data_IF_201792546988
#
_entry.id   IF_201792546988
#
_cell.length_a   1.000
_cell.length_b   1.000
_cell.length_c   1.000
_cell.angle_alpha   90.00
_cell.angle_beta   90.00
_cell.angle_gamma   90.00
#
_symmetry.space_group_name_H-M   'P 1'
#
loop_
_entity.id
_entity.type
_entity.pdbx_description
1 polymer ?
#
# COMPACT_ATOMS: atom_id res chain seq x y z
N UNK A 1 -23.24 -13.27 -11.43
CA UNK A 1 -22.91 -11.44 -11.78
C UNK A 1 -22.32 -12.14 -13.08
N UNK A 2 -22.29 -11.11 -14.47
CA UNK A 2 -21.88 -11.54 -15.49
C UNK A 2 -20.27 -10.75 -15.17
N UNK A 3 -19.35 -11.95 -15.64
CA UNK A 3 -17.80 -11.14 -15.96
C UNK A 3 -17.67 -10.04 -17.03
N UNK A 4 -17.51 -9.12 -16.02
CA UNK A 4 -16.98 -7.68 -16.40
C UNK A 4 -15.80 -8.00 -17.02
N UNK A 5 -15.32 -7.70 -18.34
CA UNK A 5 -14.19 -7.95 -18.81
C UNK A 5 -13.54 -7.19 -18.34
N UNK A 6 -12.08 -7.53 -17.51
CA UNK A 6 -11.53 -6.52 -16.66
C UNK A 6 -10.80 -6.12 -18.04
N UNK A 7 -11.32 -4.71 -18.79
CA UNK A 7 -10.87 -3.80 -19.70
C UNK A 7 -9.63 -3.15 -18.96
N UNK A 8 -8.53 -2.77 -19.72
CA UNK A 8 -7.22 -2.06 -19.49
C UNK A 8 -8.04 -0.73 -18.85
N UNK A 9 -7.47 0.14 -17.61
CA UNK A 9 -7.32 1.51 -17.66
C UNK A 9 -7.63 1.80 -19.01
N UNK A 10 -6.45 1.70 -19.14
CA UNK A 10 -5.89 3.14 -20.27
C UNK A 10 -6.92 2.95 -21.60
N UNK A 11 -7.76 1.54 -22.17
CA UNK A 11 -9.17 1.58 -22.81
C UNK A 11 -10.11 2.30 -22.01
N UNK A 12 -10.44 2.09 -20.70
CA UNK A 12 -11.65 3.21 -20.44
C UNK A 12 -11.10 4.56 -20.21
N UNK A 13 -10.25 4.70 -19.87
CA UNK A 13 -9.69 6.12 -20.42
C UNK A 13 -10.01 6.70 -22.03
N UNK A 14 -9.22 6.24 -22.05
CA UNK A 14 -9.73 6.34 -24.22
C UNK A 14 -11.04 6.54 -24.49
N UNK A 15 -11.51 5.16 -23.87
CA UNK A 15 -13.40 5.48 -24.06
C UNK A 15 -14.16 6.31 -23.45
N UNK A 16 -13.97 6.78 -22.41
CA UNK A 16 -14.22 8.01 -21.75
C UNK A 16 -13.53 9.46 -22.21
N UNK A 17 -12.78 9.23 -23.27
CA UNK A 17 -12.02 10.89 -23.94
C UNK A 17 -12.41 10.72 -25.01
N UNK A 18 -13.16 9.52 -25.57
CA UNK A 18 -13.38 9.35 -27.11
C UNK A 18 -14.66 9.81 -27.25
N UNK A 19 -16.02 9.80 -26.32
CA UNK A 19 -16.92 10.08 -26.04
C UNK A 19 -17.34 11.60 -26.25
N UNK A 20 -18.16 11.80 -27.25
CA UNK A 20 -18.39 13.57 -28.02
C UNK A 20 -19.03 13.84 -27.40
N UNK A 21 -19.40 13.49 -26.35
CA UNK A 21 -20.04 14.60 -25.21
C UNK A 21 -19.55 14.74 -23.73
N UNK A 22 -17.93 14.14 -23.69
CA UNK A 22 -16.90 14.67 -23.10
C UNK A 22 -16.49 16.17 -22.98
N UNK A 23 -17.00 16.60 -21.81
CA UNK A 23 -16.88 18.08 -21.56
C UNK A 23 -15.52 18.64 -21.61
N UNK A 24 -14.17 19.06 -21.75
CA UNK A 24 -13.09 19.39 -21.02
C UNK A 24 -12.80 19.93 -19.65
N UNK A 25 -14.41 20.74 -19.13
CA UNK A 25 -14.35 20.92 -17.72
C UNK A 25 -14.20 19.48 -16.73
N UNK A 26 -15.11 18.69 -17.47
CA UNK A 26 -15.78 17.86 -16.27
C UNK A 26 -14.43 16.39 -16.19
N UNK A 27 -13.52 16.83 -17.30
CA UNK A 27 -12.52 16.18 -17.46
C UNK A 27 -11.29 16.36 -16.15
N UNK A 28 -11.26 17.97 -16.09
CA UNK A 28 -10.24 18.89 -14.97
C UNK A 28 -10.74 18.12 -13.88
N UNK A 29 -12.48 18.49 -13.25
CA UNK A 29 -13.35 18.02 -12.38
C UNK A 29 -12.92 16.81 -11.64
N UNK A 30 -12.29 15.53 -12.80
CA UNK A 30 -12.46 14.25 -12.29
C UNK A 30 -10.99 13.69 -11.71
N UNK A 31 -10.05 14.65 -12.71
CA UNK A 31 -8.64 14.98 -12.69
C UNK A 31 -8.36 15.60 -11.38
N UNK A 32 -9.48 16.52 -10.11
CA UNK A 32 -8.97 17.00 -9.34
C UNK A 32 -9.66 15.71 -8.24
N UNK A 33 -10.82 15.41 -8.58
CA UNK A 33 -11.30 14.01 -8.02
C UNK A 33 -10.37 13.21 -7.66
N UNK A 34 -9.60 12.49 -8.76
CA UNK A 34 -8.70 11.41 -8.36
C UNK A 34 -7.23 11.63 -7.23
N UNK A 35 -7.26 13.09 -7.42
CA UNK A 35 -6.16 13.89 -6.90
C UNK A 35 -6.41 13.70 -4.88
N UNK A 36 -7.66 13.83 -5.33
CA UNK A 36 -8.34 14.41 -3.84
C UNK A 36 -8.60 12.82 -3.36
N UNK A 37 -9.02 11.94 -3.89
CA UNK A 37 -9.18 10.65 -3.22
C UNK A 37 -7.50 9.98 -3.68
N UNK A 38 -6.84 10.09 -3.98
CA UNK A 38 -5.15 9.79 -3.53
C UNK A 38 -4.66 10.31 -2.47
N UNK A 39 -4.60 11.88 -2.23
CA UNK A 39 -4.21 12.51 -0.83
C UNK A 39 -5.36 11.90 0.27
N UNK A 40 -6.60 11.67 0.24
CA UNK A 40 -7.51 10.88 1.03
C UNK A 40 -6.80 9.13 1.44
N UNK A 41 -6.35 8.74 0.65
CA UNK A 41 -5.82 7.14 0.47
C UNK A 41 -4.59 7.19 1.22
N UNK A 42 -3.52 8.10 0.76
CA UNK A 42 -2.35 7.92 1.51
C UNK A 42 -2.37 8.43 3.32
N UNK A 43 -3.53 9.77 3.43
CA UNK A 43 -3.47 10.02 4.29
C UNK A 43 -4.34 8.51 5.67
N UNK A 44 -5.10 8.09 4.55
CA UNK A 44 -5.27 6.38 5.51
C UNK A 44 -4.40 5.64 5.72
N UNK A 45 -3.59 5.40 5.03
CA UNK A 45 -1.98 4.37 5.05
C UNK A 45 -0.90 4.77 5.69
N UNK A 46 -0.67 6.23 5.80
CA UNK A 46 -0.29 7.22 6.61
C UNK A 46 -0.55 6.80 8.32
N UNK A 47 -1.86 7.15 8.57
CA UNK A 47 -2.40 7.05 9.91
C UNK A 47 -2.87 5.35 10.09
N UNK A 48 -2.71 4.49 9.86
CA UNK A 48 -2.48 3.25 9.87
C UNK A 48 -1.56 2.62 10.23
N UNK A 49 -0.30 3.42 9.63
CA UNK A 49 1.41 2.94 9.45
C UNK A 49 1.66 3.61 11.50
N UNK A 50 1.00 5.13 11.80
CA UNK A 50 0.99 5.65 12.93
C UNK A 50 0.50 4.73 13.34
N UNK A 51 -0.67 4.48 13.99
CA UNK A 51 -1.71 3.64 14.58
C UNK A 51 -0.50 2.10 14.49
N UNK A 52 -0.15 1.12 13.89
CA UNK A 52 1.02 0.43 14.01
C UNK A 52 2.22 0.78 14.79
N UNK A 53 2.89 1.91 14.69
CA UNK A 53 4.01 2.34 15.17
C UNK A 53 3.63 2.52 16.83
N UNK A 54 2.58 3.39 16.88
CA UNK A 54 1.74 3.36 18.15
C UNK A 54 1.88 1.93 18.66
N UNK A 55 0.84 1.20 18.52
CA UNK A 55 1.11 -0.08 19.35
C UNK A 55 2.05 -0.73 19.28
N UNK A 56 3.33 -1.08 18.27
CA UNK A 56 4.68 -1.11 18.62
C UNK A 56 5.65 -0.84 20.21
N UNK A 57 5.13 0.88 20.01
CA UNK A 57 6.31 1.52 21.22
C UNK A 57 5.21 0.76 22.64
N UNK A 58 3.87 1.30 22.58
CA UNK A 58 2.71 0.53 23.61
C UNK A 58 3.57 -1.17 24.21
N UNK A 59 3.48 -1.77 22.76
CA UNK A 59 3.70 -3.50 23.48
C UNK A 59 5.00 -3.26 24.11
N UNK A 60 5.76 -2.73 23.52
CA UNK A 60 7.36 -2.57 24.06
C UNK A 60 7.54 -2.02 25.72
N UNK A 61 6.91 -1.29 25.44
CA UNK A 61 6.21 -0.12 26.86
C UNK A 61 6.05 -1.04 28.19
N UNK A 62 4.97 -2.11 27.29
CA UNK A 62 4.12 -3.50 28.41
C UNK A 62 5.52 -4.55 28.54
N UNK A 63 6.15 -4.95 27.44
CA UNK A 63 6.75 -5.80 27.69
C UNK A 63 8.31 -5.80 28.44
N UNK A 64 8.62 -4.35 29.21
CA UNK A 64 9.81 -3.96 29.39
C UNK A 64 9.08 -3.92 31.06
N UNK A 65 7.89 -3.82 31.49
CA UNK A 65 7.05 -4.07 32.51
C UNK A 65 7.41 -2.26 33.42
N UNK A 66 7.42 -1.41 32.10
CA UNK A 66 7.67 -0.56 32.32
C UNK A 66 6.07 0.48 32.31
N UNK A 67 4.68 -0.45 32.28
CA UNK A 67 3.45 -0.02 33.05
C UNK A 67 2.69 -1.51 33.53
N UNK A 68 3.28 -1.32 35.02
CA UNK A 68 2.17 -2.46 35.83
C UNK A 68 1.02 -2.34 35.80
N UNK A 69 0.46 -1.27 35.68
CA UNK A 69 -1.52 -0.50 35.96
C UNK A 69 -1.70 0.28 34.61
N UNK A 70 -2.75 -0.26 33.88
CA UNK A 70 -3.28 0.42 32.73
C UNK A 70 -4.40 1.39 32.96
N UNK A 71 -5.08 2.65 33.37
CA UNK A 71 -5.93 3.47 33.91
C UNK A 71 -6.25 4.04 31.94
N UNK A 72 -7.65 3.21 31.76
CA UNK A 72 -8.39 4.00 30.78
C UNK A 72 -9.62 4.64 30.96
N UNK A 73 -9.95 5.89 31.11
CA UNK A 73 -11.05 6.55 31.91
C UNK A 73 -11.45 6.04 32.74
N UNK A 74 -10.40 5.96 34.00
CA UNK A 74 -10.84 5.54 35.67
C UNK A 74 -11.10 3.87 35.73
N UNK A 75 -11.11 3.48 35.05
CA UNK A 75 -10.83 1.57 35.16
C UNK A 75 -9.45 0.63 34.88
N UNK A 76 -9.16 0.62 35.87
CA UNK A 76 -7.84 -0.23 35.99
C UNK A 76 -8.09 -1.77 35.84
N UNK A 77 -7.31 -1.95 34.49
CA UNK A 77 -7.00 -2.82 33.34
C UNK A 77 -5.62 -3.68 34.39
N UNK A 78 -5.93 -4.62 35.35
CA UNK A 78 -5.34 -5.36 36.18
C UNK A 78 -4.67 -6.20 35.25
N UNK A 79 -4.74 -6.96 33.61
CA UNK A 79 -4.44 -8.12 32.72
C UNK A 79 -3.95 -7.51 31.95
N UNK A 80 -2.71 -6.59 31.95
CA UNK A 80 -2.21 -6.12 30.86
C UNK A 80 -1.62 -7.31 29.60
N UNK A 81 -1.82 -8.62 30.57
CA UNK A 81 -1.43 -9.52 28.84
C UNK A 81 -2.36 -9.84 28.35
N UNK A 82 -3.84 -9.87 28.57
CA UNK A 82 -4.68 -9.79 26.95
C UNK A 82 -4.37 -8.72 26.28
N UNK A 83 -4.09 -7.22 26.38
CA UNK A 83 -3.68 -6.90 25.91
C UNK A 83 -2.67 -6.44 24.94
N UNK A 84 -1.50 -6.99 25.51
CA UNK A 84 -0.34 -7.59 24.75
C UNK A 84 -0.48 -8.93 23.51
N UNK A 85 -1.60 -9.88 24.32
CA UNK A 85 -2.08 -10.91 23.00
C UNK A 85 -2.36 -9.99 21.88
N UNK A 86 -3.64 -8.79 22.65
CA UNK A 86 -4.38 -8.41 21.15
C UNK A 86 -3.88 -7.54 19.87
N UNK A 87 -2.46 -6.75 20.65
CA UNK A 87 -1.64 -6.14 20.10
C UNK A 87 -1.29 -6.49 18.45
N UNK A 88 -0.62 -7.41 18.57
CA UNK A 88 -0.33 -8.20 17.06
C UNK A 88 -1.36 -8.43 16.28
N UNK A 89 -2.38 -8.52 16.63
CA UNK A 89 -3.53 -9.28 16.07
C UNK A 89 -4.45 -7.38 15.30
N UNK A 90 -4.28 -6.39 16.01
CA UNK A 90 -4.76 -5.21 15.49
C UNK A 90 -3.55 -4.75 14.63
N UNK A 91 -2.32 -4.90 14.62
CA UNK A 91 -1.46 -4.57 13.97
C UNK A 91 -1.06 -5.30 12.72
N UNK A 92 -1.77 -6.67 12.81
CA UNK A 92 -1.67 -6.97 11.68
C UNK A 92 -3.17 -6.81 10.52
N UNK A 93 -4.48 -6.68 10.74
CA UNK A 93 -5.42 -5.75 10.54
C UNK A 93 -5.01 -4.83 9.67
N UNK A 94 -4.39 -4.33 10.74
CA UNK A 94 -3.82 -2.36 10.19
C UNK A 94 -3.24 -2.62 9.10
N UNK A 95 -2.33 -3.88 8.99
CA UNK A 95 -1.51 -3.75 7.85
C UNK A 95 -2.07 -4.10 6.50
N UNK A 96 -2.91 -5.36 6.98
CA UNK A 96 -3.98 -5.94 5.78
C UNK A 96 -4.63 -4.92 5.22
N UNK A 97 -5.40 -3.91 6.22
CA UNK A 97 -5.88 -3.05 5.74
C UNK A 97 -4.96 -1.30 4.64
N UNK A 98 -3.83 -1.71 5.36
CA UNK A 98 -3.17 -0.58 4.66
C UNK A 98 -2.64 -1.39 3.20
N UNK A 99 -2.48 -2.14 3.17
CA UNK A 99 -2.07 -2.90 1.41
C UNK A 99 -3.16 -3.21 0.76
N UNK A 100 -4.47 -3.20 0.98
CA UNK A 100 -5.78 -2.98 0.64
C UNK A 100 -5.97 -1.66 -0.06
N UNK A 101 -5.66 -0.48 1.24
CA UNK A 101 -5.66 0.87 0.12
C UNK A 101 -4.56 1.26 -0.19
N UNK A 102 -3.34 0.39 -0.37
CA UNK A 102 -2.45 0.68 -1.33
C UNK A 102 -2.44 0.00 -2.55
N UNK A 103 -3.15 -0.98 -2.52
CA UNK A 103 -3.38 -1.78 -4.08
C UNK A 103 -4.71 -0.57 -4.95
N UNK A 104 -5.93 -0.27 -3.96
CA UNK A 104 -6.59 0.85 -4.13
C UNK A 104 -5.88 1.96 -4.95
N UNK A 105 -4.63 2.44 -3.80
CA UNK A 105 -4.34 3.46 -4.54
C UNK A 105 -3.52 3.47 -5.98
N UNK A 106 -2.80 2.28 -6.02
CA UNK A 106 -2.16 2.12 -7.18
C UNK A 106 -3.13 2.29 -8.68
N UNK A 107 -4.85 1.84 -8.64
CA UNK A 107 -5.55 1.88 -9.54
C UNK A 107 -5.82 3.85 -10.13
N UNK A 108 -6.31 3.98 -8.74
CA UNK A 108 -5.75 5.67 -8.85
C UNK A 108 -5.05 6.47 -9.80
N UNK A 109 -4.28 6.07 -9.12
CA UNK A 109 -3.09 6.88 -9.74
C UNK A 109 -2.66 5.79 -11.13
N UNK A 110 -2.53 5.02 -11.65
CA UNK A 110 -2.26 4.90 -12.94
C UNK A 110 -3.83 4.94 -13.69
N UNK A 111 -4.95 5.59 -13.21
CA UNK A 111 -5.44 6.54 -14.06
C UNK A 111 -5.63 7.56 -14.03
N UNK A 112 -5.04 8.15 -13.07
CA UNK A 112 -4.79 10.21 -13.21
C UNK A 112 -3.47 9.96 -14.02
N UNK A 113 -2.43 9.06 -14.02
CA UNK A 113 -1.56 9.28 -14.85
C UNK A 113 -1.37 9.35 -16.56
N UNK A 114 -2.65 8.14 -16.75
CA UNK A 114 -3.07 8.11 -18.09
C UNK A 114 -4.27 9.13 -18.47
N UNK A 115 -5.17 9.43 -18.00
CA UNK A 115 -5.94 10.19 -17.85
C UNK A 115 -4.78 12.30 -18.22
N UNK A 116 -4.03 12.33 -17.55
CA UNK A 116 -2.68 13.62 -17.46
C UNK A 116 -2.24 13.20 -18.98
N UNK A 117 -1.86 12.44 -19.43
CA UNK A 117 -0.99 11.78 -20.30
C UNK A 117 -1.43 12.23 -21.76
N UNK A 118 -2.91 12.21 -21.91
CA UNK A 118 -3.80 12.32 -23.16
C UNK A 118 -4.31 13.54 -22.56
N UNK A 119 -4.73 14.31 -21.98
CA UNK A 119 -5.37 15.88 -21.80
C UNK A 119 -4.16 16.69 -21.44
N UNK A 120 -3.24 16.63 -20.44
CA UNK A 120 -2.07 17.94 -20.43
C UNK A 120 -0.70 17.12 -20.70
N UNK A 121 -0.42 16.71 -22.24
CA UNK A 121 0.91 15.99 -22.49
C UNK A 121 1.92 16.46 -22.44
N UNK A 122 2.09 18.12 -22.30
CA UNK A 122 3.32 19.16 -21.62
C UNK A 122 3.42 18.85 -20.00
N UNK A 123 2.28 18.82 -18.85
CA UNK A 123 2.84 18.60 -18.00
C UNK A 123 2.84 17.38 -17.83
N UNK A 124 2.65 15.77 -18.23
CA UNK A 124 3.37 14.74 -17.82
C UNK A 124 4.91 14.86 -18.55
N UNK A 125 5.04 15.30 -19.46
CA UNK A 125 6.46 15.58 -20.32
C UNK A 125 7.43 16.10 -19.68
N UNK A 126 6.89 16.85 -18.38
CA UNK A 126 7.56 17.98 -18.07
C UNK A 126 7.92 17.43 -16.42
N UNK A 127 7.12 16.09 -16.38
CA UNK A 127 6.83 15.46 -14.78
C UNK A 127 6.51 16.53 -13.33
N UNK A 128 6.12 17.82 -13.89
CA UNK A 128 5.53 18.83 -12.63
C UNK A 128 4.23 18.08 -11.95
N UNK A 129 3.44 17.14 -12.51
CA UNK A 129 2.59 15.97 -11.69
C UNK A 129 2.96 15.88 -10.87
N UNK A 130 4.08 15.34 -10.85
CA UNK A 130 4.78 14.17 -9.98
C UNK A 130 5.02 15.13 -8.30
N UNK A 131 4.96 15.97 -8.66
CA UNK A 131 4.66 17.02 -7.38
C UNK A 131 3.32 17.48 -6.92
N UNK A 132 2.12 16.82 -7.37
CA UNK A 132 0.87 17.22 -6.65
C UNK A 132 0.45 15.76 -6.36
N UNK A 133 1.49 14.62 -6.54
CA UNK A 133 1.19 12.84 -6.34
C UNK A 133 1.55 13.08 -4.32
N UNK A 134 0.72 13.13 -3.34
CA UNK A 134 1.00 12.83 -2.30
C UNK A 134 1.89 11.82 -1.77
N UNK A 135 3.13 11.71 -1.11
CA UNK A 135 4.35 11.04 -0.77
C UNK A 135 3.41 9.61 0.41
N UNK A 136 4.03 8.79 0.58
CA UNK A 136 4.36 8.24 1.78
C UNK A 136 5.10 8.75 2.39
N UNK A 137 4.50 8.41 4.02
CA UNK A 137 5.37 9.17 5.01
C UNK A 137 6.70 8.44 5.35
N UNK A 138 6.91 7.17 4.96
CA UNK A 138 7.64 6.21 5.22
C UNK A 138 8.21 5.48 4.10
N UNK A 139 7.79 5.52 2.62
CA UNK A 139 8.04 4.78 1.35
C UNK A 139 8.22 6.11 0.62
N UNK A 140 9.16 6.00 -0.15
CA UNK A 140 9.37 7.77 -0.85
C UNK A 140 8.83 6.52 -2.19
N UNK A 141 8.31 7.79 -2.93
CA UNK A 141 7.57 7.46 -4.40
C UNK A 141 8.45 6.57 -4.97
N UNK A 142 7.37 6.06 -5.96
CA UNK A 142 8.82 5.15 -7.32
C UNK A 142 9.22 6.32 -7.55
N UNK A 143 10.92 6.37 -7.31
CA UNK A 143 11.68 7.41 -7.87
C UNK A 143 10.83 7.50 -9.22
N UNK A 144 10.30 8.67 -9.93
CA UNK A 144 10.42 9.12 -11.16
C UNK A 144 11.35 8.95 -11.80
N UNK A 145 11.30 7.76 -12.43
CA UNK A 145 12.79 7.70 -13.33
C UNK A 145 12.92 8.47 -14.26
N UNK A 146 12.92 9.94 -14.55
CA UNK A 146 12.86 10.54 -15.64
C UNK A 146 13.65 11.93 -15.42
N UNK A 147 14.89 12.05 -15.18
CA UNK A 147 15.76 12.49 -15.62
C UNK A 147 17.13 12.35 -14.91
N UNK A 148 17.30 11.48 -14.13
CA UNK A 148 17.91 11.03 -13.15
C UNK A 148 18.99 9.94 -14.47
N UNK A 149 19.91 10.13 -14.90
CA UNK A 149 20.49 9.09 -16.51
C UNK A 149 21.71 7.99 -14.95
N UNK A 150 22.05 7.32 -15.63
CA UNK A 150 23.31 6.55 -15.24
C UNK A 150 23.33 5.78 -13.57
N UNK A 151 24.23 6.27 -12.66
CA UNK A 151 24.65 5.46 -11.84
C UNK A 151 23.72 5.39 -10.61
N UNK A 152 22.99 6.86 -10.94
CA UNK A 152 22.06 7.81 -9.60
C UNK A 152 20.74 6.77 -9.81
N UNK A 153 20.30 6.51 -10.83
CA UNK A 153 18.73 6.30 -11.52
C UNK A 153 19.11 3.94 -10.60
N UNK A 154 20.43 3.72 -10.59
CA UNK A 154 20.28 2.58 -10.04
C UNK A 154 20.85 2.91 -8.68
N UNK A 155 21.14 3.76 -7.73
CA UNK A 155 21.21 3.92 -6.71
C UNK A 155 19.88 4.32 -5.74
N UNK A 156 19.08 4.82 -6.36
CA UNK A 156 17.87 5.32 -6.18
C UNK A 156 16.88 4.06 -6.47
N UNK A 157 17.20 3.09 -7.38
CA UNK A 157 15.95 2.28 -7.51
C UNK A 157 16.60 0.91 -6.38
N UNK A 158 17.62 0.66 -6.02
CA UNK A 158 18.09 0.36 -4.84
C UNK A 158 18.07 0.59 -3.69
N UNK A 159 18.44 1.91 -3.43
CA UNK A 159 17.27 2.24 -2.47
C UNK A 159 15.80 2.14 -1.57
N UNK A 160 15.28 1.96 -3.05
CA UNK A 160 13.43 2.37 -2.84
C UNK A 160 13.57 0.46 -2.45
N UNK A 161 14.20 0.13 -3.71
CA UNK A 161 13.82 -1.76 -3.27
C UNK A 161 14.42 -1.74 -1.61
N UNK A 162 15.41 -1.25 -1.20
CA UNK A 162 16.02 -1.34 0.37
C UNK A 162 14.72 -1.03 1.05
N UNK A 163 14.00 -0.04 0.88
CA UNK A 163 13.07 0.50 2.16
C UNK A 163 11.94 -0.01 1.73
N UNK A 164 11.34 -0.86 0.69
CA UNK A 164 10.17 -1.95 1.07
C UNK A 164 10.84 -2.80 1.19
N UNK A 165 12.03 -3.53 1.53
CA UNK A 165 12.39 -4.82 2.12
C UNK A 165 12.14 -4.40 3.34
N UNK A 166 12.53 -3.29 4.02
CA UNK A 166 12.64 -3.14 5.56
C UNK A 166 11.47 -2.40 5.49
N UNK A 167 10.43 -2.00 5.08
CA UNK A 167 8.65 -2.26 5.18
C UNK A 167 7.71 -3.37 5.30
N UNK A 168 8.49 -4.32 4.65
CA UNK A 168 7.74 -5.59 4.35
C UNK A 168 8.51 -6.71 5.97
N UNK A 169 9.66 -6.45 6.07
CA UNK A 169 10.56 -7.36 7.25
C UNK A 169 10.73 -6.90 8.17
N UNK A 170 10.33 -5.25 8.66
CA UNK A 170 10.08 -4.83 10.35
C UNK A 170 8.85 -5.35 10.68
N UNK A 171 7.63 -5.24 10.12
CA UNK A 171 6.84 -6.35 10.93
C UNK A 171 6.64 -7.47 11.13
N UNK A 172 7.20 -8.37 10.87
CA UNK A 172 7.86 -9.64 10.49
C UNK A 172 8.63 -9.78 11.72
N UNK A 173 9.69 -9.60 11.67
CA UNK A 173 10.50 -9.04 13.06
C UNK A 173 9.58 -8.93 14.24
N UNK A 174 9.05 -7.42 14.35
CA UNK A 174 8.10 -7.38 15.34
C UNK A 174 7.03 -8.51 16.08
N UNK A 175 6.79 -9.04 15.03
CA UNK A 175 5.52 -9.84 15.68
C UNK A 175 6.45 -11.13 16.02
N UNK A 176 7.28 -11.85 15.21
CA UNK A 176 8.15 -13.12 16.40
C UNK A 176 8.70 -12.35 17.49
N UNK A 177 9.56 -11.20 17.63
CA UNK A 177 9.56 -10.58 19.18
C UNK A 177 8.40 -10.97 19.97
N UNK A 178 7.41 -9.77 19.46
CA UNK A 178 6.01 -10.09 20.21
C UNK A 178 5.82 -11.67 20.93
N UNK A 179 5.44 -12.49 19.93
CA UNK A 179 5.15 -13.87 20.50
C UNK A 179 6.24 -14.49 21.20
N UNK A 180 7.05 -14.33 21.34
CA UNK A 180 8.44 -14.70 21.78
C UNK A 180 7.91 -14.20 23.59
N UNK A 181 7.85 -12.74 23.56
CA UNK A 181 7.31 -12.05 24.69
C UNK A 181 5.82 -12.35 25.34
N UNK A 182 5.19 -12.69 24.39
CA UNK A 182 3.91 -13.03 24.83
C UNK A 182 4.05 -14.79 24.86
N UNK A 183 4.54 -15.70 24.83
CA UNK A 183 4.76 -17.05 25.62
C UNK A 183 5.47 -17.03 26.50
N UNK A 184 6.13 -16.03 26.63
CA UNK A 184 7.49 -16.17 27.99
C UNK A 184 6.78 -15.66 29.23
N UNK A 185 5.65 -14.87 28.95
CA UNK A 185 4.73 -14.44 29.92
C UNK A 185 3.42 -15.04 29.98
N UNK A 186 2.65 -15.47 29.09
CA UNK A 186 2.18 -16.80 29.44
C UNK A 186 2.16 -18.14 28.91
N UNK A 187 1.40 -18.79 30.15
CA UNK A 187 1.83 -20.69 29.36
C UNK A 187 1.87 -20.81 27.91
N UNK A 188 2.59 -21.72 27.48
CA UNK A 188 2.69 -22.06 26.52
C UNK A 188 0.88 -22.61 25.95
N UNK A 189 0.46 -23.40 26.86
CA UNK A 189 -1.13 -24.04 26.55
C UNK A 189 -2.26 -22.53 26.58
N UNK A 190 -2.03 -21.84 26.91
CA UNK A 190 -3.10 -20.27 27.19
C UNK A 190 -3.70 -20.80 25.76
N UNK A 191 -4.81 -20.80 25.35
CA UNK A 191 -5.61 -20.57 24.66
C UNK A 191 -5.98 -19.18 23.66
N UNK A 192 -5.56 -17.85 24.91
CA UNK A 192 -5.45 -16.17 23.92
C UNK A 192 -4.18 -15.98 23.33
N UNK A 193 -3.32 -16.70 24.06
CA UNK A 193 -2.03 -16.51 23.22
C UNK A 193 -1.82 -17.47 21.28
N UNK A 194 -2.74 -18.32 21.25
CA UNK A 194 -3.24 -19.28 20.23
C UNK A 194 -3.68 -18.94 19.31
N UNK A 195 -4.96 -18.35 19.90
CA UNK A 195 -5.86 -17.68 19.29
C UNK A 195 -5.33 -16.26 18.39
N UNK A 196 -4.93 -15.38 19.49
CA UNK A 196 -3.82 -14.32 19.20
C UNK A 196 -2.80 -14.74 17.78
N UNK A 197 -2.09 -15.85 17.77
CA UNK A 197 -1.11 -16.09 16.83
C UNK A 197 -1.74 -16.35 15.39
N UNK A 198 -2.97 -17.21 15.44
CA UNK A 198 -3.75 -17.56 14.37
C UNK A 198 -4.13 -16.40 13.70
N UNK A 199 -5.26 -15.55 14.52
CA UNK A 199 -5.30 -14.46 14.24
C UNK A 199 -4.46 -13.95 12.95
N UNK A 200 -3.17 -13.08 13.86
CA UNK A 200 -2.25 -12.48 13.27
C UNK A 200 -1.60 -12.97 12.33
N UNK A 201 -1.33 -14.63 12.20
CA UNK A 201 -1.17 -15.23 10.74
C UNK A 201 -1.52 -15.46 9.60
N UNK A 202 -3.41 -15.15 10.10
CA UNK A 202 -3.75 -15.14 8.84
C UNK A 202 -4.44 -13.76 8.31
N UNK A 203 -4.52 -12.75 9.13
CA UNK A 203 -4.67 -11.29 8.66
C UNK A 203 -3.74 -11.12 7.84
N UNK A 204 -2.22 -11.49 8.46
CA UNK A 204 -0.79 -11.43 7.25
C UNK A 204 -0.54 -11.84 6.09
N UNK A 205 -0.98 -13.53 6.32
CA UNK A 205 -1.05 -13.85 4.91
C UNK A 205 -2.82 -13.41 3.88
N UNK A 206 -3.24 -12.79 4.69
CA UNK A 206 -4.88 -11.74 3.56
C UNK A 206 -4.04 -10.90 3.05
N UNK A 207 -2.85 -10.20 3.86
CA UNK A 207 -2.02 -8.32 3.35
C UNK A 207 -0.78 -9.13 2.39
N UNK A 208 -0.32 -10.34 2.70
CA UNK A 208 0.45 -10.84 1.88
C UNK A 208 -0.06 -11.28 0.03
N UNK A 209 -1.55 -12.02 0.11
CA UNK A 209 -2.28 -12.55 -0.80
C UNK A 209 -2.59 -11.04 -1.81
N UNK A 210 -2.78 -10.07 -1.16
CA UNK A 210 -3.54 -8.34 -1.65
C UNK A 210 -2.56 -8.24 -2.70
N UNK A 211 -1.19 -8.13 -1.71
CA UNK A 211 0.02 -7.40 -2.55
C UNK A 211 0.84 -8.09 -3.53
N UNK A 212 0.35 -9.93 -3.45
CA UNK A 212 0.82 -10.51 -4.45
C UNK A 212 -0.10 -10.43 -5.66
N UNK A 213 -1.16 -10.44 -5.56
CA UNK A 213 -2.36 -10.39 -6.81
C UNK A 213 -2.11 -8.72 -7.32
N UNK A 214 -1.83 -7.98 -6.36
CA UNK A 214 -1.53 -6.88 -6.99
C UNK A 214 -0.39 -6.84 -8.03
N UNK A 215 0.95 -7.28 -7.48
CA UNK A 215 1.90 -7.21 -8.34
C UNK A 215 1.76 -8.48 -9.51
N UNK A 216 1.02 -9.04 -9.47
CA UNK A 216 1.08 -10.23 -10.75
C UNK A 216 0.10 -9.15 -11.50
N UNK A 217 -1.01 -8.51 -11.24
CA UNK A 217 -1.94 -7.71 -12.07
C UNK A 217 -0.56 -6.42 -13.07
N UNK A 218 0.34 -6.28 -12.26
CA UNK A 218 0.58 -5.05 -12.98
C UNK A 218 1.39 -6.05 -13.77
N UNK A 219 1.84 -7.29 -13.73
CA UNK A 219 2.89 -7.60 -14.75
C UNK A 219 2.43 -8.29 -16.03
N UNK A 220 1.53 -8.57 -15.89
CA UNK A 220 0.42 -9.27 -17.21
C UNK A 220 0.18 -7.42 -18.01
N UNK A 221 0.27 -6.37 -17.39
CA UNK A 221 -0.35 -5.55 -18.25
C UNK A 221 1.01 -5.21 -18.98
N UNK A 222 2.32 -5.29 -18.27
CA UNK A 222 3.75 -4.87 -18.74
C UNK A 222 4.17 -5.72 -19.98
N UNK A 223 3.54 -6.94 -19.88
CA UNK A 223 4.33 -8.01 -20.61
C UNK A 223 3.38 -8.21 -22.00
N UNK A 224 1.76 -7.63 -22.01
CA UNK A 224 0.90 -7.37 -22.86
C UNK A 224 1.38 -6.06 -23.53
N UNK A 225 1.99 -4.89 -23.35
CA UNK A 225 2.55 -4.17 -23.89
C UNK A 225 3.79 -4.77 -24.76
N UNK A 226 4.53 -5.20 -23.73
CA UNK A 226 6.11 -5.57 -24.83
C UNK A 226 5.48 -6.12 -25.68
N UNK A 227 4.38 -7.13 -25.89
CA UNK A 227 4.19 -8.25 -27.39
C UNK A 227 3.86 -7.00 -27.78
N UNK A 228 2.47 -5.98 -27.56
CA UNK A 228 1.83 -5.38 -29.08
C UNK A 228 2.63 -4.56 -29.94
N UNK A 229 4.02 -4.26 -29.32
CA UNK A 229 5.31 -3.50 -30.18
C UNK A 229 5.70 -4.52 -30.77
N UNK A 230 5.67 -5.77 -30.71
CA UNK A 230 6.60 -6.72 -31.89
C UNK A 230 5.77 -7.72 -33.00
N UNK A 231 4.43 -7.25 -33.18
CA UNK A 231 3.57 -7.25 -34.37
C UNK A 231 4.93 -6.32 -35.44
N UNK A 232 5.35 -6.93 -36.38
CA UNK A 232 6.32 -6.52 -37.89
C UNK A 232 4.95 -6.02 -38.67
N UNK A 233 5.13 -4.31 -38.67
CA UNK A 233 4.08 -4.11 -39.77
C UNK A 233 4.41 -5.04 -40.66
N UNK A 234 3.76 -5.87 -41.82
CA UNK A 234 3.82 -6.57 -42.84
C UNK A 234 3.41 -5.88 -44.19
N UNK A 235 4.49 -5.23 -43.99
CA UNK A 235 4.53 -4.14 -45.62
C UNK A 235 3.39 -5.22 -46.43
N UNK A 236 2.39 -4.12 -46.77
CA UNK A 236 1.31 -4.72 -47.61
C UNK A 236 2.53 -3.82 -49.43
N UNK A 237 2.95 -4.97 -49.75
CA UNK A 237 3.21 -4.82 -51.57
C UNK A 237 1.82 -4.58 -52.01
#
# INVERSE_FOLDING_TARGET
>A
MPDVPQRHIADRVKQFLDDKKTDPELVREYLGLLLAEQRSLVSQINRSFGLMFLLATLFVLIAVQGVQELSIGGVKLGNLHFISALIPVVMAGLFARAAMLNARRSVVVETYNKLNEQVCPGLYQSDLDTLLIPNLFFVTSEPLMFGWSGRMKKVAEIAWIAEICVFIMLPIVFYVYAYIQIFSLLPVTSPPAWISFLLTVAMYSLAAFVLFEHMNAKRHVTDKAAAGHTEPMAGGA
#
